data_IF_951905017866
#
_entry.id   IF_951905017866
#
_cell.length_a   1.000
_cell.length_b   1.000
_cell.length_c   1.000
_cell.angle_alpha   90.00
_cell.angle_beta   90.00
_cell.angle_gamma   90.00
#
_symmetry.space_group_name_H-M   'P 1'
#
loop_
_entity.id
_entity.type
_entity.pdbx_description
1 polymer ?
#
# COMPACT_ATOMS: atom_id res chain seq x y z
N UNK A 1 -11.57 7.03 21.83
CA UNK A 1 -12.75 7.01 20.86
C UNK A 1 -13.45 5.43 21.72
N UNK A 2 -13.26 4.50 21.62
CA UNK A 2 -13.95 3.04 22.40
C UNK A 2 -14.15 3.41 23.61
N UNK A 3 -13.40 4.03 24.24
CA UNK A 3 -13.44 4.36 25.72
C UNK A 3 -14.87 5.58 26.00
N UNK A 4 -14.42 6.26 24.90
CA UNK A 4 -15.63 7.52 25.20
C UNK A 4 -16.78 7.02 24.40
N UNK A 5 -16.66 6.44 23.64
CA UNK A 5 -18.50 5.92 23.12
C UNK A 5 -18.54 4.55 23.89
N UNK A 6 -17.98 4.04 24.86
CA UNK A 6 -18.57 2.56 25.35
C UNK A 6 -18.57 2.33 24.56
N UNK A 7 -17.71 1.45 24.15
CA UNK A 7 -17.75 0.08 23.14
C UNK A 7 -16.92 -1.28 23.18
N UNK A 8 -16.83 -1.99 22.76
CA UNK A 8 -15.97 -3.33 22.83
C UNK A 8 -14.82 -3.02 21.91
N UNK A 9 -14.88 -2.91 20.72
CA UNK A 9 -13.97 -2.92 19.91
C UNK A 9 -14.41 -1.36 18.77
N UNK A 10 -12.87 -1.25 18.54
CA UNK A 10 -12.52 0.04 17.80
C UNK A 10 -13.33 -0.28 16.30
N UNK A 11 -13.71 -1.08 15.91
CA UNK A 11 -14.71 -1.63 14.49
C UNK A 11 -16.30 -1.04 15.13
N UNK A 12 -16.45 -0.81 16.24
CA UNK A 12 -17.68 -0.79 16.77
C UNK A 12 -17.59 0.99 16.85
N UNK A 13 -16.91 1.66 16.97
CA UNK A 13 -16.48 3.29 16.74
C UNK A 13 -17.51 3.98 15.65
N UNK A 14 -18.80 4.83 15.87
CA UNK A 14 -19.79 5.37 15.48
C UNK A 14 -18.80 5.58 13.71
N UNK A 15 -17.47 6.24 12.99
CA UNK A 15 -17.10 6.28 11.89
C UNK A 15 -16.68 5.42 11.54
N UNK A 16 -15.81 3.60 12.17
CA UNK A 16 -16.11 2.80 11.59
C UNK A 16 -16.95 1.64 11.11
N UNK A 17 -18.08 1.61 12.16
CA UNK A 17 -19.12 0.81 12.50
C UNK A 17 -20.03 1.29 10.96
N UNK A 18 -20.06 2.62 10.38
CA UNK A 18 -20.55 2.73 9.05
C UNK A 18 -20.50 2.47 7.95
N UNK A 19 -18.98 2.15 8.24
CA UNK A 19 -18.05 2.13 6.68
C UNK A 19 -18.08 0.13 6.73
N UNK A 20 -18.11 -0.78 7.79
CA UNK A 20 -18.14 -1.58 8.04
C UNK A 20 -19.68 -2.12 7.64
N UNK A 21 -20.82 -1.23 8.20
CA UNK A 21 -21.93 -1.61 7.71
C UNK A 21 -22.04 -1.76 5.90
N UNK A 22 -21.70 -0.65 5.71
CA UNK A 22 -21.38 -0.39 3.55
C UNK A 22 -21.05 -2.06 3.15
N UNK A 23 -19.95 -2.22 4.24
CA UNK A 23 -19.06 -4.10 3.54
C UNK A 23 -19.89 -4.92 4.12
N UNK A 24 -20.67 -4.96 4.63
CA UNK A 24 -21.91 -5.90 4.93
C UNK A 24 -22.75 -5.91 4.14
N UNK A 25 -23.38 -4.97 3.96
CA UNK A 25 -23.85 -4.46 2.67
C UNK A 25 -24.03 -5.21 1.35
N UNK A 26 -22.77 -4.84 0.83
CA UNK A 26 -22.08 -5.11 -0.27
C UNK A 26 -21.91 -6.40 -0.42
N UNK A 27 -21.48 -7.21 0.36
CA UNK A 27 -21.69 -8.50 0.81
C UNK A 27 -22.78 -9.37 1.14
N UNK A 28 -23.47 -8.65 1.44
CA UNK A 28 -25.18 -9.51 1.73
C UNK A 28 -24.85 -10.02 3.28
N UNK A 29 -24.40 -9.96 3.98
CA UNK A 29 -23.69 -10.47 5.11
C UNK A 29 -23.68 -9.63 6.65
N UNK A 30 -23.66 -10.68 7.55
CA UNK A 30 -24.24 -9.65 8.84
C UNK A 30 -22.96 -10.06 9.69
N UNK A 31 -22.33 -8.62 10.31
CA UNK A 31 -20.95 -8.62 11.09
C UNK A 31 -21.38 -9.80 12.47
N UNK A 32 -20.25 -10.34 13.02
CA UNK A 32 -20.45 -11.54 13.93
C UNK A 32 -21.25 -12.46 14.28
N UNK A 33 -21.30 -12.60 12.94
CA UNK A 33 -21.97 -14.29 12.58
C UNK A 33 -20.89 -15.53 12.10
N UNK A 34 -19.97 -14.68 11.45
CA UNK A 34 -19.10 -15.85 11.32
C UNK A 34 -17.87 -15.19 11.33
N UNK A 35 -16.98 -15.57 11.88
CA UNK A 35 -15.58 -15.12 12.69
C UNK A 35 -14.55 -14.96 11.28
N UNK A 36 -14.86 -16.08 10.34
CA UNK A 36 -13.65 -15.45 8.92
C UNK A 36 -14.16 -14.73 8.13
N UNK A 37 -15.31 -14.53 7.97
CA UNK A 37 -15.99 -12.80 7.10
C UNK A 37 -15.86 -11.94 8.25
N UNK A 38 -15.97 -11.85 9.18
CA UNK A 38 -15.89 -10.72 10.16
C UNK A 38 -14.17 -10.11 10.16
N UNK A 39 -13.48 -10.60 9.97
CA UNK A 39 -12.20 -10.97 9.75
C UNK A 39 -11.62 -10.10 8.31
N UNK A 40 -12.46 -10.55 7.04
CA UNK A 40 -12.25 -9.48 5.55
C UNK A 40 -12.94 -8.25 6.20
N UNK A 41 -14.28 -8.50 6.99
CA UNK A 41 -14.96 -7.26 7.00
C UNK A 41 -13.75 -6.13 7.72
N UNK A 42 -13.18 -6.54 8.35
CA UNK A 42 -12.00 -5.28 9.21
C UNK A 42 -10.99 -5.03 8.32
N UNK A 43 -10.40 -6.18 7.91
CA UNK A 43 -9.39 -5.70 7.05
C UNK A 43 -10.04 -4.51 5.84
N UNK A 44 -10.98 -5.09 5.42
CA UNK A 44 -11.43 -4.02 4.58
C UNK A 44 -11.33 -2.47 4.56
N UNK A 45 -12.52 -2.54 6.13
CA UNK A 45 -12.47 -1.45 7.20
C UNK A 45 -11.38 -0.25 7.32
N UNK A 46 -10.05 -1.18 7.61
CA UNK A 46 -9.37 -0.67 8.17
C UNK A 46 -8.36 -0.19 6.69
N UNK A 47 -8.06 -1.07 5.93
CA UNK A 47 -7.26 -0.49 4.43
C UNK A 47 -8.34 0.59 4.31
N UNK A 48 -9.30 0.48 3.55
CA UNK A 48 -9.61 1.73 2.83
C UNK A 48 -9.45 3.12 3.09
N UNK A 49 -10.23 2.53 4.79
CA UNK A 49 -10.07 3.75 4.96
C UNK A 49 -8.70 4.84 5.31
N UNK A 50 -7.58 4.08 5.72
CA UNK A 50 -5.68 3.99 6.01
C UNK A 50 -5.57 4.80 4.31
N UNK A 51 -5.83 3.77 3.25
CA UNK A 51 -6.08 4.49 1.48
C UNK A 51 -6.48 5.70 1.41
N UNK A 52 -7.58 5.61 1.59
CA UNK A 52 -8.39 7.27 1.36
C UNK A 52 -7.56 8.32 2.43
N UNK A 53 -7.12 8.23 3.27
CA UNK A 53 -6.07 8.91 3.92
C UNK A 53 -4.77 9.67 3.15
N UNK A 54 -4.15 7.99 3.15
CA UNK A 54 -2.92 8.18 2.29
C UNK A 54 -2.78 8.89 0.97
N UNK A 55 -3.81 8.71 0.45
CA UNK A 55 -4.39 9.23 -0.96
C UNK A 55 -4.21 10.88 -1.14
N UNK A 56 -4.93 10.96 -0.22
CA UNK A 56 -5.29 12.41 -0.16
C UNK A 56 -3.87 13.41 0.72
N UNK A 57 -3.22 12.84 1.35
CA UNK A 57 -1.55 13.13 1.88
C UNK A 57 -1.06 13.10 0.60
N UNK A 58 -0.91 12.64 -0.73
CA UNK A 58 -0.32 13.01 -1.92
C UNK A 58 0.65 11.59 -2.33
N UNK A 59 0.27 10.45 -1.65
CA UNK A 59 1.20 9.28 -1.70
C UNK A 59 0.14 8.68 -2.69
N UNK A 60 1.26 8.03 -3.85
CA UNK A 60 0.10 7.28 -4.51
C UNK A 60 0.75 5.54 -4.92
N UNK A 61 0.28 4.77 -5.40
CA UNK A 61 0.29 3.59 -5.54
C UNK A 61 1.88 3.64 -6.27
N UNK A 62 3.04 2.34 -5.38
CA UNK A 62 4.70 2.71 -6.17
C UNK A 62 4.60 1.52 -6.08
N UNK A 63 6.07 0.85 -6.24
CA UNK A 63 6.93 -0.71 -5.75
C UNK A 63 7.79 -0.47 -4.85
N UNK A 64 8.11 1.14 -4.30
CA UNK A 64 9.11 0.62 -3.32
C UNK A 64 8.33 2.32 -2.01
N UNK A 65 8.77 1.81 -0.78
CA UNK A 65 8.82 3.13 0.18
C UNK A 65 6.93 2.96 0.46
N UNK A 66 6.85 4.53 0.40
CA UNK A 66 5.23 4.50 1.20
C UNK A 66 4.39 4.10 0.05
N UNK A 67 4.45 4.36 -0.58
CA UNK A 67 3.60 3.60 -2.16
C UNK A 67 3.64 2.45 -2.30
N UNK A 68 4.21 1.51 -1.76
CA UNK A 68 4.02 0.18 -1.72
C UNK A 68 3.27 -0.35 -0.75
N UNK A 69 3.71 0.81 0.71
CA UNK A 69 2.68 -0.28 1.40
C UNK A 69 0.99 0.27 1.20
N UNK A 70 0.96 1.80 0.68
CA UNK A 70 -0.30 2.03 0.31
C UNK A 70 -1.24 0.88 -0.74
N UNK A 71 -0.53 0.39 -2.22
CA UNK A 71 -0.62 -0.24 -3.08
C UNK A 71 -0.87 -1.68 -2.43
N UNK A 72 -0.11 -2.56 -0.81
CA UNK A 72 -0.35 -3.66 -0.37
C UNK A 72 -1.21 -3.48 0.46
N UNK A 73 -2.15 -2.48 1.16
CA UNK A 73 -2.74 -2.23 1.39
C UNK A 73 -4.03 -2.56 0.96
N UNK A 74 -4.26 -1.47 -0.60
CA UNK A 74 -5.41 -1.42 -1.30
C UNK A 74 -5.53 -3.18 -1.90
N UNK A 75 -4.40 -3.75 -1.80
CA UNK A 75 -4.83 -4.94 -3.05
C UNK A 75 -5.25 -5.90 -1.50
N UNK A 76 -4.96 -5.93 -0.58
CA UNK A 76 -5.19 -6.91 0.17
C UNK A 76 -6.80 -6.78 0.74
N UNK A 77 -7.66 -5.35 0.51
CA UNK A 77 -8.91 -5.36 0.76
C UNK A 77 -9.80 -5.89 -0.37
N UNK A 78 -9.33 -5.75 -1.86
CA UNK A 78 -9.72 -6.46 -2.88
C UNK A 78 -9.73 -7.70 -2.72
N UNK A 79 -8.70 -8.17 -2.61
CA UNK A 79 -8.85 -9.45 -2.11
C UNK A 79 -9.54 -9.89 -0.99
N UNK A 80 -9.53 -9.33 0.31
CA UNK A 80 -10.61 -9.77 1.10
C UNK A 80 -12.33 -9.34 0.55
N UNK A 81 -12.78 -8.84 -0.20
CA UNK A 81 -13.68 -8.38 -1.07
C UNK A 81 -14.28 -9.51 -1.88
N UNK A 82 -13.37 -9.92 -2.36
CA UNK A 82 -13.55 -11.41 -3.64
C UNK A 82 -14.01 -12.39 -2.31
N UNK A 83 -13.00 -12.52 -0.76
CA UNK A 83 -13.43 -13.79 0.24
C UNK A 83 -14.65 -13.59 0.43
N UNK A 84 -15.33 -12.50 0.71
CA UNK A 84 -16.57 -11.94 0.91
C UNK A 84 -17.76 -11.81 -0.33
N UNK A 85 -16.96 -12.67 -1.19
CA UNK A 85 -18.12 -13.06 -2.84
C UNK A 85 -18.24 -11.21 -3.19
N UNK A 86 -18.10 -10.12 -2.94
CA UNK A 86 -18.25 -9.05 -3.39
C UNK A 86 -17.72 -9.44 -4.94
N UNK A 87 -19.05 -8.81 -5.89
CA UNK A 87 -18.78 -8.37 -7.02
C UNK A 87 -18.12 -6.84 -8.09
N UNK A 88 -17.24 -6.99 -8.69
CA UNK A 88 -16.83 -5.89 -9.45
C UNK A 88 -16.17 -4.71 -9.10
N UNK A 89 -16.25 -3.60 -9.11
CA UNK A 89 -15.16 -2.74 -8.23
C UNK A 89 -16.06 -2.29 -7.28
N UNK A 90 -15.81 -2.01 -5.78
CA UNK A 90 -16.08 -1.73 -4.59
C UNK A 90 -15.20 -1.15 -3.74
N UNK A 91 -14.27 -0.63 -3.92
CA UNK A 91 -13.08 0.07 -2.64
C UNK A 91 -13.57 1.72 -3.30
N UNK A 92 -13.61 2.37 -4.47
CA UNK A 92 -14.08 3.44 -4.74
C UNK A 92 -15.41 3.89 -4.18
N UNK A 93 -16.08 3.06 -4.22
CA UNK A 93 -17.72 3.36 -3.10
C UNK A 93 -17.24 3.59 -1.95
N UNK A 94 -16.97 2.37 -0.92
CA UNK A 94 -16.33 2.38 0.15
C UNK A 94 -15.59 4.14 0.34
N UNK A 95 -14.37 4.61 -0.40
CA UNK A 95 -13.64 5.82 0.03
C UNK A 95 -14.91 6.68 -0.17
N UNK A 96 -15.35 6.75 -0.97
CA UNK A 96 -16.91 7.74 -1.00
C UNK A 96 -17.41 8.04 0.73
N UNK A 97 -17.44 6.85 1.37
CA UNK A 97 -18.12 6.83 2.15
C UNK A 97 -17.20 7.63 3.49
N UNK A 98 -16.19 6.95 3.54
CA UNK A 98 -14.62 7.56 4.38
C UNK A 98 -14.94 8.72 4.42
N UNK A 99 -14.56 9.35 2.82
CA UNK A 99 -14.69 10.71 2.88
C UNK A 99 -16.08 11.80 3.44
N UNK A 100 -17.32 11.11 2.97
CA UNK A 100 -18.17 11.46 3.26
C UNK A 100 -18.41 11.73 5.01
N UNK A 101 -18.08 10.48 6.22
CA UNK A 101 -17.72 10.58 6.95
C UNK A 101 -16.63 11.54 7.79
N UNK A 102 -15.63 11.57 6.86
CA UNK A 102 -14.58 12.06 7.49
C UNK A 102 -13.82 14.04 7.15
N UNK A 103 -14.81 14.62 6.19
CA UNK A 103 -14.92 15.71 5.74
C UNK A 103 -15.14 16.71 6.36
N UNK A 104 -15.67 16.71 7.56
CA UNK A 104 -16.17 18.05 8.23
C UNK A 104 -14.92 17.92 9.29
N UNK A 105 -13.86 17.35 9.08
CA UNK A 105 -12.52 16.88 10.22
C UNK A 105 -11.59 17.53 9.26
N UNK A 106 -11.31 16.97 8.46
CA UNK A 106 -10.27 16.69 6.96
C UNK A 106 -11.57 16.99 5.82
N UNK A 107 -11.72 18.55 5.57
CA UNK A 107 -11.89 19.13 4.33
C UNK A 107 -11.60 18.76 2.84
N UNK A 108 -9.89 18.87 3.12
CA UNK A 108 -9.34 18.08 1.92
C UNK A 108 -9.98 16.81 1.14
N UNK A 109 -10.12 16.24 2.11
CA UNK A 109 -10.89 14.92 1.61
C UNK A 109 -12.13 15.14 0.64
N UNK A 110 -12.54 15.79 0.37
CA UNK A 110 -13.64 16.46 -0.21
C UNK A 110 -13.13 17.01 -1.59
N UNK A 111 -12.19 18.23 -1.14
CA UNK A 111 -11.63 18.62 -2.68
C UNK A 111 -10.79 17.73 -3.43
N UNK A 112 -10.11 16.85 -2.80
CA UNK A 112 -9.30 15.88 -3.45
C UNK A 112 -10.43 14.50 -3.98
N UNK A 113 -11.53 14.44 -3.53
CA UNK A 113 -12.23 13.62 -3.69
C UNK A 113 -12.76 12.61 -5.18
N UNK A 114 -12.27 13.48 -6.13
CA UNK A 114 -12.03 13.05 -8.05
C UNK A 114 -10.84 12.18 -7.78
N UNK A 115 -9.81 12.79 -7.21
CA UNK A 115 -8.33 12.25 -7.10
C UNK A 115 -7.96 11.23 -6.37
N UNK A 116 -8.99 10.97 -5.34
CA UNK A 116 -8.59 10.00 -4.59
C UNK A 116 -9.66 8.73 -5.27
N UNK A 117 -10.61 8.78 -5.50
CA UNK A 117 -11.20 8.16 -5.94
C UNK A 117 -11.00 7.23 -7.61
N UNK A 118 -10.08 7.92 -8.42
CA UNK A 118 -9.70 7.96 -9.35
C UNK A 118 -8.38 6.87 -8.96
N UNK A 119 -7.44 7.31 -8.04
CA UNK A 119 -6.26 6.56 -7.86
C UNK A 119 -6.57 4.74 -6.97
N UNK A 120 -7.90 5.23 -6.43
CA UNK A 120 -8.09 3.92 -6.05
C UNK A 120 -8.52 2.69 -7.25
N UNK A 121 -9.56 3.36 -7.62
CA UNK A 121 -10.47 2.61 -8.90
C UNK A 121 -9.15 2.08 -9.89
N UNK A 122 -8.38 3.06 -10.27
CA UNK A 122 -7.13 2.54 -11.30
C UNK A 122 -6.44 1.47 -10.73
N UNK A 123 -5.92 1.74 -9.34
CA UNK A 123 -5.08 0.48 -9.15
C UNK A 123 -6.01 -0.94 -8.69
N UNK A 124 -7.56 -0.48 -8.63
CA UNK A 124 -8.45 -2.16 -8.08
C UNK A 124 -8.25 -2.56 -9.65
N UNK A 125 -8.68 -1.79 -10.26
CA UNK A 125 -9.34 -2.63 -11.77
C UNK A 125 -7.52 -3.09 -12.30
N UNK A 126 -6.46 -2.51 -12.29
CA UNK A 126 -5.20 -3.36 -12.60
C UNK A 126 -4.83 -4.53 -11.73
N UNK A 127 -5.53 -4.64 -10.25
CA UNK A 127 -5.36 -5.63 -9.40
C UNK A 127 -5.90 -6.34 -9.85
N UNK A 128 -7.63 -6.17 -10.27
CA UNK A 128 -8.12 -7.94 -10.50
C UNK A 128 -7.66 -7.94 -11.78
N UNK A 129 -7.01 -7.45 -12.78
CA UNK A 129 -6.78 -8.20 -13.87
C UNK A 129 -5.60 -8.67 -13.74
N UNK A 130 -4.42 -8.89 -12.57
CA UNK A 130 -2.99 -9.60 -12.32
C UNK A 130 -3.82 -11.11 -11.24
N UNK A 131 -4.67 -10.28 -10.34
CA UNK A 131 -5.09 -11.55 -9.40
C UNK A 131 -5.56 -12.50 -9.83
N UNK A 132 -6.35 -12.51 -10.32
CA UNK A 132 -6.95 -13.53 -11.56
C UNK A 132 -5.87 -14.53 -12.29
N UNK A 133 -5.33 -14.44 -12.95
CA UNK A 133 -3.67 -14.68 -13.55
C UNK A 133 -2.92 -15.48 -12.76
N UNK A 134 -2.77 -14.66 -11.18
CA UNK A 134 -1.52 -14.86 -10.67
C UNK A 134 -2.10 -16.07 -9.88
N UNK A 135 -3.69 -16.19 -8.99
CA UNK A 135 -4.54 -16.94 -8.38
C UNK A 135 -4.46 -18.63 -9.29
N UNK A 136 -4.44 -17.94 -10.57
CA UNK A 136 -4.41 -19.77 -11.68
C UNK A 136 -2.74 -20.14 -11.14
N UNK A 137 -2.03 -19.64 -11.50
CA UNK A 137 -0.79 -19.89 -11.49
C UNK A 137 0.02 -20.31 -10.09
N UNK A 138 -0.64 -19.94 -9.33
CA UNK A 138 -0.68 -20.21 -7.65
C UNK A 138 -1.51 -21.82 -7.01
N UNK A 139 -2.23 -21.28 -7.76
CA UNK A 139 -3.22 -22.93 -7.67
C UNK A 139 -2.47 -24.40 -8.47
N UNK A 140 -2.29 -23.85 -9.42
CA UNK A 140 -0.99 -24.61 -10.22
C UNK A 140 0.22 -25.24 -9.74
N UNK A 141 0.61 -24.37 -8.84
CA UNK A 141 1.97 -24.37 -8.12
C UNK A 141 1.40 -25.01 -7.22
N UNK A 142 0.25 -24.68 -6.35
CA UNK A 142 -0.13 -25.78 -5.03
C UNK A 142 -0.35 -27.31 -5.28
N UNK A 143 -0.84 -27.26 -6.58
CA UNK A 143 -1.26 -28.51 -7.00
C UNK A 143 -0.27 -29.53 -7.06
N UNK A 144 0.95 -29.06 -8.15
CA UNK A 144 2.35 -29.66 -8.31
C UNK A 144 2.93 -30.01 -7.27
N UNK A 145 2.99 -29.20 -6.01
CA UNK A 145 3.89 -29.03 -4.38
C UNK A 145 3.05 -30.56 -3.80
N UNK A 146 1.80 -30.23 -3.92
CA UNK A 146 1.09 -31.38 -3.62
C UNK A 146 1.45 -33.01 -3.92
N UNK A 147 1.22 -33.30 -5.22
CA UNK A 147 1.19 -34.35 -6.03
C UNK A 147 2.92 -34.74 -5.89
N UNK A 148 4.27 -33.85 -5.96
CA UNK A 148 5.25 -33.92 -5.68
C UNK A 148 5.62 -34.32 -4.03
N UNK A 149 4.67 -34.35 -3.25
CA UNK A 149 4.55 -34.68 -1.65
C UNK A 149 5.82 -33.96 -0.80
N UNK A 150 5.81 -32.72 -1.32
CA UNK A 150 6.69 -31.23 -0.71
C UNK A 150 5.47 -30.59 0.18
N UNK A 151 6.33 -29.94 0.68
CA UNK A 151 5.72 -28.70 1.71
C UNK A 151 6.08 -27.33 1.94
N UNK A 152 7.08 -26.93 0.66
CA UNK A 152 7.49 -25.65 0.36
C UNK A 152 7.30 -25.42 -0.70
N UNK A 153 7.21 -24.13 -1.91
CA UNK A 153 7.35 -22.86 -2.47
C UNK A 153 8.75 -23.09 -2.56
N UNK A 154 9.57 -22.91 -3.39
CA UNK A 154 10.51 -22.64 -4.04
C UNK A 154 10.61 -21.00 -4.09
N UNK A 155 11.88 -20.61 -3.48
CA UNK A 155 11.98 -18.79 -3.60
C UNK A 155 12.02 -18.75 -4.91
N UNK A 156 12.63 -19.17 -6.07
CA UNK A 156 12.25 -18.72 -7.42
C UNK A 156 11.05 -18.46 -8.26
N UNK A 157 9.87 -19.43 -7.60
CA UNK A 157 8.49 -19.82 -8.23
C UNK A 157 7.93 -18.50 -7.37
N UNK A 158 8.38 -17.87 -5.97
CA UNK A 158 8.04 -16.90 -5.07
C UNK A 158 7.93 -16.02 -5.62
N UNK A 159 9.06 -15.84 -6.18
CA UNK A 159 9.81 -14.87 -6.86
C UNK A 159 9.33 -14.28 -8.69
N UNK A 160 9.25 -15.62 -8.99
CA UNK A 160 8.40 -15.88 -10.71
C UNK A 160 6.77 -14.91 -10.40
N UNK A 161 6.13 -15.29 -9.63
CA UNK A 161 4.96 -14.60 -8.95
C UNK A 161 5.10 -13.43 -8.78
N UNK A 162 5.85 -12.80 -8.02
CA UNK A 162 5.77 -11.30 -7.76
C UNK A 162 6.49 -10.46 -8.92
N UNK A 163 7.81 -10.77 -9.32
CA UNK A 163 8.19 -10.22 -10.27
C UNK A 163 7.38 -10.34 -12.01
N UNK A 164 7.08 -11.49 -12.42
CA UNK A 164 6.80 -11.66 -13.69
C UNK A 164 5.58 -11.35 -13.68
N UNK A 165 4.52 -11.53 -12.86
CA UNK A 165 3.31 -11.63 -12.92
C UNK A 165 2.55 -10.30 -11.62
N UNK A 166 3.58 -9.83 -11.18
CA UNK A 166 2.70 -8.55 -10.53
C UNK A 166 1.89 -8.96 -8.88
N UNK A 167 1.98 -10.19 -8.93
CA UNK A 167 1.37 -10.59 -7.27
C UNK A 167 1.81 -11.07 -6.30
N UNK A 168 1.23 -10.33 -5.47
CA UNK A 168 1.44 -9.96 -4.06
C UNK A 168 2.82 -11.00 -3.46
N UNK A 169 3.44 -10.84 -2.89
CA UNK A 169 4.34 -11.45 -1.98
C UNK A 169 3.99 -12.26 -0.81
N UNK A 170 3.26 -11.34 -0.05
CA UNK A 170 2.50 -11.57 1.23
C UNK A 170 1.06 -12.36 0.80
N UNK A 171 0.70 -12.29 -0.23
CA UNK A 171 -0.75 -12.41 -0.68
C UNK A 171 -0.34 -14.15 -0.69
N UNK A 172 0.98 -14.28 -1.29
CA UNK A 172 1.12 -15.87 -2.03
C UNK A 172 1.61 -16.80 -0.31
N UNK A 173 1.98 -15.75 0.58
CA UNK A 173 2.01 -16.22 1.48
C UNK A 173 0.65 -16.57 2.61
N UNK A 174 -0.38 -15.71 2.32
CA UNK A 174 -1.22 -16.50 3.16
C UNK A 174 -2.14 -17.29 2.58
N UNK A 175 -2.36 -17.49 1.23
CA UNK A 175 -2.64 -18.90 0.29
C UNK A 175 -2.08 -19.80 0.84
N UNK A 176 -0.55 -19.95 0.66
CA UNK A 176 0.14 -21.03 1.20
C UNK A 176 0.01 -21.22 2.17
N UNK A 177 0.22 -21.16 3.46
CA UNK A 177 -0.39 -20.64 4.96
C UNK A 177 -2.15 -21.33 4.78
N UNK A 178 -2.47 -21.24 4.31
CA UNK A 178 -3.91 -21.82 4.35
C UNK A 178 -4.10 -23.28 3.70
N UNK A 179 -2.85 -23.39 2.77
CA UNK A 179 -3.11 -25.28 2.25
C UNK A 179 -1.67 -25.71 2.67
N UNK A 180 -1.24 -25.03 4.18
CA UNK A 180 -0.16 -26.11 4.88
C UNK A 180 0.93 -25.84 4.16
N UNK A 181 1.46 -25.08 3.75
CA UNK A 181 2.57 -24.87 2.77
C UNK A 181 3.33 -23.51 2.85
N UNK A 182 4.61 -23.54 3.19
CA UNK A 182 5.96 -22.76 3.45
C UNK A 182 6.53 -22.60 1.93
N UNK A 183 7.32 -21.41 2.21
CA UNK A 183 7.77 -20.52 1.35
C UNK A 183 9.51 -20.49 1.82
N UNK A 184 10.54 -20.97 0.54
CA UNK A 184 11.53 -21.11 0.65
C UNK A 184 11.96 -19.17 0.54
N UNK A 185 11.80 -18.63 2.02
CA UNK A 185 12.41 -17.32 2.02
C UNK A 185 13.36 -16.36 2.16
N UNK A 186 14.34 -17.32 1.77
CA UNK A 186 15.72 -17.00 1.72
C UNK A 186 16.02 -17.30 0.10
N UNK A 187 15.74 -18.06 -0.55
CA UNK A 187 15.58 -18.17 -1.78
C UNK A 187 15.28 -17.08 -2.44
N UNK A 188 13.62 -16.58 -2.32
CA UNK A 188 13.22 -15.01 -2.60
C UNK A 188 14.03 -13.94 -2.32
N UNK A 189 14.67 -13.93 -1.10
CA UNK A 189 15.28 -13.09 -0.62
C UNK A 189 16.42 -12.66 -1.63
N UNK A 190 17.21 -13.71 -1.77
CA UNK A 190 18.69 -14.26 -2.88
C UNK A 190 17.94 -13.48 -4.60
N UNK A 191 16.95 -13.97 -5.26
CA UNK A 191 16.44 -13.98 -5.99
C UNK A 191 15.99 -12.17 -6.19
N UNK A 192 15.52 -11.57 -5.35
CA UNK A 192 15.10 -10.08 -5.34
C UNK A 192 16.71 -9.54 -4.89
N UNK A 193 17.36 -9.89 -4.41
CA UNK A 193 19.24 -9.00 -4.51
C UNK A 193 19.60 -9.23 -6.05
N UNK A 194 19.32 -10.08 -6.20
CA UNK A 194 20.12 -10.52 -8.24
C UNK A 194 19.16 -9.40 -8.61
N UNK A 195 17.96 -9.49 -8.78
CA UNK A 195 17.16 -8.40 -9.42
C UNK A 195 17.74 -7.05 -9.14
N UNK A 196 17.53 -6.60 -7.97
CA UNK A 196 17.74 -5.24 -7.25
C UNK A 196 19.28 -5.19 -8.03
N UNK A 197 20.38 -5.93 -7.93
CA UNK A 197 21.65 -5.47 -8.23
C UNK A 197 21.75 -5.10 -9.70
N UNK A 198 20.80 -6.22 -10.58
CA UNK A 198 20.72 -6.37 -12.34
C UNK A 198 20.14 -4.37 -11.98
N UNK A 199 19.17 -4.48 -11.79
CA UNK A 199 18.18 -2.84 -11.84
C UNK A 199 19.77 -1.84 -11.56
N UNK A 200 20.61 -2.15 -10.53
CA UNK A 200 21.97 -1.27 -10.13
C UNK A 200 22.98 -0.96 -11.37
N UNK A 201 22.94 -2.07 -11.98
CA UNK A 201 24.33 -2.05 -13.27
C UNK A 201 23.41 -1.30 -13.80
N UNK A 202 22.35 -1.44 -14.37
CA UNK A 202 21.70 -1.35 -15.74
C UNK A 202 21.68 0.49 -15.41
N UNK A 203 20.96 0.95 -14.10
CA UNK A 203 20.83 2.39 -13.49
C UNK A 203 22.91 3.17 -13.87
N UNK A 204 23.62 2.08 -13.43
CA UNK A 204 24.77 2.90 -13.11
C UNK A 204 25.60 3.44 -14.65
N UNK A 205 24.60 3.05 -16.09
CA UNK A 205 25.02 3.52 -17.15
C UNK A 205 24.39 4.48 -17.22
N UNK A 206 22.98 4.64 -17.17
CA UNK A 206 22.13 6.19 -16.75
C UNK A 206 22.54 6.91 -15.50
N UNK A 207 23.03 8.10 -15.82
CA UNK A 207 23.45 9.30 -14.52
C UNK A 207 22.03 9.74 -14.17
N UNK A 208 20.75 8.84 -13.37
CA UNK A 208 19.56 9.18 -13.11
C UNK A 208 19.14 8.78 -11.55
N UNK A 209 19.42 10.05 -10.93
CA UNK A 209 19.58 10.38 -9.34
C UNK A 209 20.30 9.13 -8.51
N UNK A 210 21.30 9.79 -8.17
CA UNK A 210 21.45 9.68 -6.51
C UNK A 210 23.27 9.33 -6.56
N UNK A 211 24.11 10.14 -7.41
CA UNK A 211 25.55 10.19 -7.77
C UNK A 211 26.14 11.69 -7.58
N UNK A 212 25.08 12.46 -7.99
CA UNK A 212 25.55 13.69 -7.62
C UNK A 212 25.39 14.44 -6.69
N UNK A 213 26.63 14.50 -6.12
CA UNK A 213 26.65 15.39 -4.44
C UNK A 213 25.82 17.07 -4.77
N UNK A 214 24.80 16.92 -4.17
CA UNK A 214 23.76 17.98 -4.14
C UNK A 214 24.30 19.09 -3.10
N UNK A 215 23.90 20.10 -3.84
CA UNK A 215 24.02 21.80 -3.37
C UNK A 215 24.11 21.51 -1.78
N UNK A 216 23.39 20.79 -0.70
CA UNK A 216 23.45 20.63 0.92
C UNK A 216 24.71 19.54 0.79
N UNK A 217 25.15 18.70 0.27
CA UNK A 217 26.32 17.77 0.68
C UNK A 217 27.72 18.79 0.24
N UNK A 218 27.37 19.85 0.52
CA UNK A 218 28.80 21.12 -0.01
C UNK A 218 28.86 22.20 1.00
N UNK A 219 27.43 22.07 1.73
CA UNK A 219 27.24 22.92 2.80
C UNK A 219 28.09 22.68 4.40
N UNK A 220 27.98 23.81 4.79
CA UNK A 220 28.65 23.75 6.18
C UNK A 220 27.71 23.35 7.16
N UNK A 221 29.15 21.88 7.53
CA UNK A 221 27.96 20.88 8.42
C UNK A 221 27.95 21.80 9.92
N UNK A 222 28.74 23.07 9.52
CA UNK A 222 27.60 23.86 10.98
C UNK A 222 26.07 24.55 11.05
N UNK A 223 26.00 24.38 9.50
CA UNK A 223 23.89 24.49 9.54
C UNK A 223 23.55 23.44 10.02
N UNK A 224 22.82 23.32 11.20
CA UNK A 224 22.29 22.40 11.33
C UNK A 224 20.80 23.06 11.93
N UNK A 225 19.71 22.39 11.64
CA UNK A 225 18.74 22.78 12.87
C UNK A 225 18.33 22.26 13.97
N UNK A 226 17.39 22.44 15.13
CA UNK A 226 17.59 21.81 16.16
C UNK A 226 15.54 21.86 15.61
N UNK A 227 15.23 20.51 16.00
CA UNK A 227 13.88 20.13 15.96
C UNK A 227 12.92 20.60 17.54
N UNK A 228 12.44 21.28 17.58
CA UNK A 228 11.72 21.70 18.95
C UNK A 228 10.23 21.53 18.53
N UNK A 229 9.33 20.96 17.41
CA UNK A 229 7.81 21.11 17.27
C UNK A 229 7.29 20.09 17.97
N UNK A 230 7.78 19.21 19.12
CA UNK A 230 7.19 18.45 20.03
C UNK A 230 6.68 19.55 20.99
N UNK A 231 7.63 20.56 21.72
CA UNK A 231 7.26 21.48 23.05
C UNK A 231 6.54 22.78 22.04
N UNK A 232 6.70 23.58 21.31
CA UNK A 232 6.14 24.38 20.32
C UNK A 232 5.23 24.37 19.05
N UNK A 233 4.45 25.40 18.42
CA UNK A 233 4.03 25.06 17.36
C UNK A 233 4.39 26.15 16.44
N UNK A 234 5.27 26.91 16.86
CA UNK A 234 5.29 28.28 16.41
C UNK A 234 7.13 28.08 17.00
N UNK A 235 7.71 28.58 16.40
CA UNK A 235 9.05 29.61 16.36
C UNK A 235 9.68 30.17 15.54
N UNK A 236 10.57 31.36 15.82
CA UNK A 236 11.41 32.30 15.29
C UNK A 236 13.08 31.73 14.51
N UNK A 237 12.40 31.55 13.33
CA UNK A 237 13.88 30.81 12.48
C UNK A 237 15.00 31.97 12.05
N UNK A 238 16.13 32.00 12.08
CA UNK A 238 16.47 32.54 10.71
C UNK A 238 17.46 31.78 9.73
N UNK A 239 16.90 32.38 9.03
CA UNK A 239 17.22 32.00 7.46
C UNK A 239 19.14 31.82 7.10
N UNK A 240 19.40 30.65 7.33
CA UNK A 240 20.55 30.97 7.00
C UNK A 240 21.49 30.21 6.00
N UNK A 241 20.42 29.80 4.47
CA UNK A 241 21.21 29.82 3.02
C UNK A 241 19.60 29.84 2.86
N UNK A 242 19.75 30.25 1.15
CA UNK A 242 18.26 30.39 0.26
C UNK A 242 19.07 29.48 -1.05
N UNK A 243 18.48 28.55 -1.50
CA UNK A 243 19.42 27.83 -2.75
C UNK A 243 18.39 28.47 -4.09
N UNK A 244 18.47 28.15 -5.07
CA UNK A 244 18.15 28.51 -6.11
C UNK A 244 18.09 27.24 -7.45
N UNK A 245 16.68 26.37 -7.47
CA UNK A 245 16.82 25.80 -8.90
C UNK A 245 16.61 26.75 -10.49
N UNK A 246 17.32 26.69 -11.17
CA UNK A 246 17.27 26.51 -12.74
C UNK A 246 16.94 25.70 -13.79
N UNK A 247 16.00 25.92 -14.30
CA UNK A 247 16.03 24.98 -15.38
C UNK A 247 16.93 25.54 -16.85
N UNK A 248 17.75 24.07 -17.30
CA UNK A 248 18.48 24.37 -17.88
C UNK A 248 18.59 24.22 -19.27
N UNK A 249 17.06 22.91 -19.44
CA UNK A 249 16.36 22.70 -20.95
C UNK A 249 15.99 21.19 -20.49
N UNK A 250 14.89 20.88 -21.45
CA UNK A 250 14.64 19.60 -21.15
C UNK A 250 14.47 18.75 -20.00
N UNK A 251 13.89 19.17 -19.04
CA UNK A 251 13.62 18.42 -17.92
C UNK A 251 15.07 18.37 -16.45
N UNK A 252 16.68 19.08 -17.28
CA UNK A 252 17.36 19.43 -16.54
C UNK A 252 17.08 20.00 -15.83
N UNK A 253 17.61 20.29 -14.35
CA UNK A 253 17.93 21.49 -12.81
C UNK A 253 19.17 21.83 -12.81
N UNK A 254 19.58 22.81 -12.85
CA UNK A 254 20.61 23.25 -11.67
C UNK A 254 20.34 23.86 -10.56
N UNK A 255 20.97 23.36 -9.60
CA UNK A 255 21.12 23.58 -7.93
C UNK A 255 21.60 24.59 -8.17
N UNK A 256 21.64 25.80 -7.42
CA UNK A 256 22.67 27.06 -6.43
C UNK A 256 22.52 27.37 -5.66
#
# INVERSE_FOLDING_TARGET
AVVVQDVDSIFDVDTLEHLRNEICKLAGIEYKQDPVSDISIRVITDHIRSVTMMVSDGILPSNEGRGYVLRRLLRRAARHGRLLKIDGLFLADLAKVVIADSSDAYPQLEEKKDFILSVIEREEVNFNDTIDRGLAILDEMIEDIKKAGVTELSGENAFKLYDTYGFPIDLTFEILEENGITVDMDGFKEEMEKQRQAARSARAESNYMGAEETIFDNMDAAICSEFDGYENLEENGKVLCITKREALDNDTYKDT
#
